data_IF_155750179959
#
_entry.id   IF_155750179959
#
_cell.length_a   1.000
_cell.length_b   1.000
_cell.length_c   1.000
_cell.angle_alpha   90.00
_cell.angle_beta   90.00
_cell.angle_gamma   90.00
#
_symmetry.space_group_name_H-M   'P 1'
#
loop_
_entity.id
_entity.type
_entity.pdbx_description
1 polymer ?
#
# COMPACT_ATOMS: atom_id res chain seq x y z
N UNK A 1 4.93 -10.79 -8.55
CA UNK A 1 3.69 -10.35 -7.33
C UNK A 1 4.25 -9.53 -6.64
N UNK A 2 2.62 -8.87 -5.76
CA UNK A 2 3.37 -7.47 -4.97
C UNK A 2 2.90 -7.85 -3.37
N UNK A 3 3.80 -7.53 -3.09
CA UNK A 3 3.75 -7.17 -1.21
C UNK A 3 2.44 -6.56 -0.95
N UNK A 4 1.97 -7.25 0.27
CA UNK A 4 1.47 -6.38 1.55
C UNK A 4 2.06 -5.34 1.63
N UNK A 5 1.12 -4.11 1.98
CA UNK A 5 1.76 -3.05 2.97
C UNK A 5 0.81 -2.56 3.92
N UNK A 6 1.48 -1.79 4.91
CA UNK A 6 0.84 -0.85 5.63
C UNK A 6 0.76 0.65 4.91
N UNK A 7 -0.84 1.37 5.36
CA UNK A 7 -0.45 2.73 4.77
C UNK A 7 0.07 3.38 5.02
N UNK A 8 0.89 4.08 3.55
CA UNK A 8 2.46 4.79 4.07
C UNK A 8 1.78 6.17 2.80
N UNK A 9 1.04 6.48 2.80
CA UNK A 9 0.03 7.69 1.89
C UNK A 9 0.77 7.54 0.95
N UNK A 10 1.28 6.05 0.20
CA UNK A 10 1.58 6.14 -1.30
C UNK A 10 1.16 5.25 -1.95
N UNK A 11 1.14 5.28 -3.26
CA UNK A 11 0.50 4.25 -4.27
C UNK A 11 1.26 3.20 -4.65
N UNK A 12 2.66 3.21 -4.00
CA UNK A 12 3.73 2.47 -4.64
C UNK A 12 3.63 0.73 -4.10
N UNK A 13 3.97 0.19 -4.60
CA UNK A 13 3.69 -1.40 -4.02
C UNK A 13 5.40 -2.32 -4.49
N UNK A 14 6.08 -2.74 -3.51
CA UNK A 14 7.04 -3.30 -3.87
C UNK A 14 6.27 -4.62 -4.19
N UNK A 15 6.91 -4.74 -5.40
CA UNK A 15 7.07 -6.29 -5.99
C UNK A 15 8.34 -6.94 -6.32
N UNK A 16 7.67 -8.49 -6.00
CA UNK A 16 8.44 -9.70 -5.90
C UNK A 16 8.58 -10.51 -7.42
N UNK A 17 9.97 -10.51 -8.34
CA UNK A 17 9.81 -11.11 -9.32
C UNK A 17 11.05 -12.70 -9.37
N UNK A 18 11.21 -13.34 -8.11
CA UNK A 18 12.11 -13.92 -8.13
C UNK A 18 11.43 -15.77 -7.99
N UNK A 19 9.86 -15.80 -8.66
CA UNK A 19 9.43 -16.79 -9.02
C UNK A 19 8.48 -16.26 -10.44
N UNK A 20 9.21 -15.29 -11.25
CA UNK A 20 8.54 -14.64 -12.41
C UNK A 20 8.97 -15.79 -13.63
N UNK A 21 8.10 -16.42 -14.34
CA UNK A 21 8.53 -17.24 -15.59
C UNK A 21 7.90 -16.19 -16.84
N UNK A 22 8.52 -16.79 -18.15
CA UNK A 22 7.95 -15.89 -19.06
C UNK A 22 7.51 -17.54 -20.01
N UNK A 23 6.47 -17.63 -20.88
CA UNK A 23 5.91 -18.75 -21.34
C UNK A 23 5.44 -18.19 -23.20
N UNK A 24 5.90 -18.89 -24.11
CA UNK A 24 5.87 -18.30 -25.37
C UNK A 24 7.25 -18.06 -25.80
N UNK A 25 8.77 -18.05 -24.73
CA UNK A 25 9.85 -17.76 -25.87
C UNK A 25 10.28 -19.11 -26.63
N UNK A 26 10.52 -18.83 -27.66
CA UNK A 26 11.19 -19.59 -28.96
C UNK A 26 12.20 -20.76 -28.15
N UNK A 27 12.40 -22.11 -28.66
CA UNK A 27 13.59 -22.60 -28.28
C UNK A 27 14.66 -22.02 -28.82
N UNK A 28 15.94 -21.80 -27.59
CA UNK A 28 16.97 -21.33 -28.10
C UNK A 28 17.21 -19.77 -27.87
N UNK A 29 16.20 -19.09 -27.68
CA UNK A 29 16.03 -18.01 -27.32
C UNK A 29 16.23 -17.53 -25.99
N UNK A 30 16.87 -16.85 -25.37
CA UNK A 30 17.27 -16.16 -24.11
C UNK A 30 16.40 -14.80 -23.66
N UNK A 31 14.92 -14.93 -22.76
CA UNK A 31 14.32 -14.17 -22.49
C UNK A 31 14.17 -14.70 -20.92
N UNK A 32 14.09 -13.21 -20.07
CA UNK A 32 13.81 -13.20 -18.89
C UNK A 32 12.91 -12.02 -18.19
N UNK A 33 12.88 -11.86 -16.87
CA UNK A 33 12.21 -10.95 -16.64
C UNK A 33 13.29 -10.17 -16.27
N UNK A 34 12.77 -8.89 -16.23
CA UNK A 34 14.37 -8.10 -15.85
C UNK A 34 14.34 -7.30 -14.49
N UNK A 35 13.05 -6.44 -14.56
CA UNK A 35 12.80 -5.47 -13.62
C UNK A 35 11.12 -5.50 -13.13
N UNK A 36 10.55 -5.31 -12.39
CA UNK A 36 9.21 -5.08 -12.11
C UNK A 36 8.84 -3.42 -10.91
N UNK A 37 8.08 -2.72 -11.80
CA UNK A 37 7.56 -1.81 -10.56
C UNK A 37 6.18 -2.10 -10.24
N UNK A 38 5.47 -1.54 -9.12
CA UNK A 38 4.19 -1.81 -9.43
C UNK A 38 3.46 -0.66 -8.45
N UNK A 39 2.48 -0.39 -8.72
CA UNK A 39 1.41 0.86 -7.99
C UNK A 39 0.39 -0.15 -7.62
N UNK A 40 -0.44 0.64 -6.54
CA UNK A 40 -1.67 0.13 -6.11
C UNK A 40 -2.85 0.88 -6.80
N UNK A 41 -4.03 0.69 -6.94
CA UNK A 41 -5.15 1.45 -7.64
C UNK A 41 -4.67 2.90 -6.92
N UNK A 42 -5.27 2.76 -5.74
CA UNK A 42 -4.80 4.09 -4.83
C UNK A 42 -4.35 3.70 -3.60
N UNK A 43 -4.41 4.98 -2.80
CA UNK A 43 -3.49 4.58 -1.60
C UNK A 43 -4.39 3.72 -0.23
N UNK A 44 -5.70 3.73 -0.13
CA UNK A 44 -6.52 3.64 0.84
C UNK A 44 -6.33 2.46 1.10
N UNK A 45 -6.48 2.11 2.46
CA UNK A 45 -6.22 0.55 3.26
C UNK A 45 -7.29 -0.31 2.54
N UNK A 46 -7.49 -1.19 2.17
CA UNK A 46 -8.24 -2.53 1.49
C UNK A 46 -8.08 -3.71 1.32
N UNK A 47 -8.39 -5.34 1.32
CA UNK A 47 -7.86 -6.06 1.09
C UNK A 47 -7.93 -6.11 -0.48
N UNK A 48 -7.31 -7.19 -1.30
CA UNK A 48 -7.32 -7.73 -2.68
C UNK A 48 -7.07 -6.56 -3.30
N UNK A 49 -6.18 -5.43 -2.83
CA UNK A 49 -6.27 -3.98 -4.47
C UNK A 49 -5.44 -4.71 -5.51
N UNK A 50 -5.71 -3.35 -6.61
CA UNK A 50 -5.41 -4.19 -7.51
C UNK A 50 -3.75 -3.43 -7.95
N UNK A 51 -3.00 -4.29 -8.13
CA UNK A 51 -1.55 -3.58 -8.16
C UNK A 51 -1.18 -3.67 -9.82
N UNK A 52 -0.97 -2.62 -10.46
CA UNK A 52 -0.58 -2.51 -12.05
C UNK A 52 0.76 -2.69 -11.89
N UNK A 53 1.39 -3.54 -12.86
CA UNK A 53 2.80 -4.03 -13.08
C UNK A 53 3.40 -3.49 -13.94
N UNK A 54 4.35 -2.55 -14.03
CA UNK A 54 5.39 -3.00 -14.66
C UNK A 54 6.48 -3.36 -15.29
N UNK A 55 6.58 -4.33 -16.39
CA UNK A 55 7.67 -5.50 -16.27
C UNK A 55 8.84 -4.91 -17.68
N UNK A 56 9.81 -4.88 -17.39
CA UNK A 56 10.62 -4.93 -18.62
C UNK A 56 11.15 -6.61 -18.76
N UNK A 57 11.59 -6.82 -20.12
CA UNK A 57 12.23 -8.27 -20.47
C UNK A 57 14.12 -8.11 -20.00
N UNK A 58 14.47 -8.76 -19.86
CA UNK A 58 16.17 -9.10 -20.33
C UNK A 58 16.33 -10.40 -20.77
N UNK A 59 17.48 -10.70 -21.10
CA UNK A 59 18.08 -11.59 -22.09
C UNK A 59 18.85 -11.00 -23.20
N UNK A 60 19.76 -11.56 -23.96
CA UNK A 60 20.14 -11.43 -25.49
C UNK A 60 19.34 -11.63 -26.45
N UNK A 61 17.86 -11.85 -26.02
CA UNK A 61 16.63 -12.14 -27.66
C UNK A 61 15.56 -11.45 -27.00
N UNK A 62 15.25 -10.42 -25.76
CA UNK A 62 14.48 -9.55 -25.25
C UNK A 62 13.87 -8.76 -26.16
N UNK A 63 14.49 -8.26 -26.77
CA UNK A 63 13.88 -7.37 -27.93
C UNK A 63 13.12 -7.72 -28.70
N UNK A 64 13.06 -9.13 -29.44
CA UNK A 64 12.41 -9.64 -30.24
C UNK A 64 10.56 -10.20 -29.55
N UNK A 65 10.36 -9.69 -28.31
CA UNK A 65 9.34 -10.05 -27.38
C UNK A 65 8.82 -8.92 -27.12
N UNK A 66 7.45 -9.09 -27.25
CA UNK A 66 6.41 -7.65 -25.96
C UNK A 66 5.72 -8.62 -24.90
N UNK A 67 5.51 -7.38 -23.64
CA UNK A 67 4.81 -8.41 -22.63
C UNK A 67 3.30 -7.89 -23.44
N UNK A 68 2.11 -8.52 -22.73
CA UNK A 68 0.93 -7.60 -22.69
C UNK A 68 1.11 -6.26 -22.37
N UNK A 69 0.24 -4.77 -22.68
CA UNK A 69 0.30 -4.10 -22.10
C UNK A 69 0.11 -3.65 -20.65
N UNK A 70 -0.86 -4.65 -19.94
CA UNK A 70 -1.01 -4.75 -18.57
C UNK A 70 -0.87 -6.10 -17.98
N UNK A 71 0.26 -5.86 -17.08
CA UNK A 71 0.20 -7.19 -15.91
C UNK A 71 -0.67 -6.50 -14.70
N UNK A 72 -1.14 -7.44 -14.07
CA UNK A 72 -1.96 -7.11 -13.19
C UNK A 72 -1.71 -7.95 -11.57
N UNK A 73 -1.92 -7.46 -10.59
CA UNK A 73 -1.92 -8.49 -9.52
C UNK A 73 -2.47 -8.49 -7.73
N UNK A 74 -2.97 -8.65 -7.54
CA UNK A 74 -3.81 -8.33 -6.17
C UNK A 74 -2.47 -7.91 -4.67
N UNK A 75 -2.74 -7.06 -3.80
CA UNK A 75 -2.25 -7.78 -2.76
C UNK A 75 -2.81 -6.15 -1.41
N UNK A 76 -2.88 -6.16 -0.53
CA UNK A 76 -3.65 -5.44 0.57
C UNK A 76 -2.68 -4.36 1.42
N UNK A 77 -3.64 -3.38 1.45
CA UNK A 77 -3.00 -2.09 2.46
C UNK A 77 -3.91 -1.81 3.61
N UNK A 78 -2.76 -2.49 4.45
CA UNK A 78 -3.07 -2.49 6.45
C UNK A 78 -3.35 -0.98 6.11
N UNK A 79 -4.61 -0.76 7.30
CA UNK A 79 -4.39 0.42 8.13
C UNK A 79 -3.01 0.12 9.12
N UNK A 80 -2.83 1.46 8.60
CA UNK A 80 -1.91 2.58 9.91
C UNK A 80 -2.36 2.47 11.08
N UNK A 81 -1.64 2.83 12.12
CA UNK A 81 -1.65 2.66 13.92
C UNK A 81 -1.74 3.83 14.11
N UNK A 82 -2.21 4.53 14.93
CA UNK A 82 -2.38 6.12 15.71
C UNK A 82 -1.47 5.50 16.95
N UNK A 83 -1.07 6.01 17.50
CA UNK A 83 -0.04 5.46 18.63
C UNK A 83 -1.24 6.16 19.85
N UNK A 84 -1.70 7.43 20.40
CA UNK A 84 -2.58 7.53 21.05
C UNK A 84 -3.00 8.86 20.67
N UNK A 85 -4.22 9.60 21.86
CA UNK A 85 -4.98 10.64 21.65
C UNK A 85 -4.38 11.26 23.01
N UNK A 86 -4.36 12.67 22.41
CA UNK A 86 -3.40 13.99 24.05
C UNK A 86 -4.97 14.70 23.89
N UNK A 87 -4.97 15.41 24.84
CA UNK A 87 -5.13 17.22 24.92
C UNK A 87 -7.11 16.93 24.88
N UNK A 88 -7.72 15.87 24.92
CA UNK A 88 -8.72 16.10 25.65
C UNK A 88 -8.98 16.04 26.83
N UNK A 89 -9.72 16.96 27.79
CA UNK A 89 -9.56 17.23 28.85
C UNK A 89 -10.98 17.26 29.54
N UNK A 90 -11.34 17.44 30.64
CA UNK A 90 -12.74 17.20 31.19
C UNK A 90 -12.88 18.80 31.83
N UNK A 91 -13.92 19.91 31.53
CA UNK A 91 -14.46 20.54 32.32
C UNK A 91 -14.41 20.62 33.77
N UNK A 92 -14.10 21.49 34.54
CA UNK A 92 -14.84 21.48 36.00
C UNK A 92 -16.32 21.34 36.37
N UNK A 93 -16.82 20.89 37.48
CA UNK A 93 -18.26 20.67 36.81
C UNK A 93 -18.64 21.40 38.66
N UNK A 94 -19.71 21.79 38.44
CA UNK A 94 -20.53 22.26 39.74
C UNK A 94 -21.37 20.96 40.28
N UNK A 95 -21.21 21.59 41.40
CA UNK A 95 -22.23 20.06 42.17
C UNK A 95 -23.72 20.21 41.98
N UNK A 96 -24.16 19.47 41.02
CA UNK A 96 -25.44 19.66 40.53
C UNK A 96 -26.24 18.32 40.81
N UNK A 97 -25.77 16.81 41.60
CA UNK A 97 -25.86 15.97 41.95
C UNK A 97 -25.99 14.41 40.71
N UNK A 98 -25.46 14.94 39.77
CA UNK A 98 -25.18 13.96 38.40
C UNK A 98 -23.57 14.00 38.21
N UNK A 99 -22.97 12.53 37.53
CA UNK A 99 -22.20 12.36 38.11
C UNK A 99 -21.68 12.47 36.13
N UNK A 100 -22.36 12.77 35.30
CA UNK A 100 -21.63 13.85 33.70
C UNK A 100 -21.05 14.48 33.30
N UNK A 101 -19.52 14.73 33.31
CA UNK A 101 -18.98 15.62 32.72
C UNK A 101 -18.68 16.17 31.12
N UNK A 102 -18.61 17.37 30.55
CA UNK A 102 -18.36 17.77 29.64
C UNK A 102 -16.55 17.37 29.34
N UNK A 103 -16.47 17.21 28.28
CA UNK A 103 -15.30 16.94 27.55
C UNK A 103 -14.84 17.87 26.67
N UNK A 104 -13.81 18.57 26.42
CA UNK A 104 -13.15 19.64 25.23
C UNK A 104 -12.67 18.59 24.62
N UNK A 105 -12.39 18.73 23.20
CA UNK A 105 -12.29 17.96 22.53
C UNK A 105 -11.42 18.50 21.67
N UNK A 106 -11.61 20.33 21.47
CA UNK A 106 -10.72 21.07 20.36
C UNK A 106 -9.79 20.22 20.43
N UNK A 107 -8.86 20.84 21.34
CA UNK A 107 -7.32 20.30 21.91
C UNK A 107 -6.93 18.70 21.46
N UNK A 108 -7.64 17.83 20.97
CA UNK A 108 -7.25 16.74 20.48
C UNK A 108 -6.43 16.69 19.64
N UNK A 109 -5.13 16.06 19.79
CA UNK A 109 -4.22 15.30 18.85
C UNK A 109 -3.93 13.71 18.66
N UNK A 110 -4.09 13.87 17.52
CA UNK A 110 -3.89 12.19 17.27
C UNK A 110 -2.13 11.97 16.94
N UNK A 111 -1.17 11.47 17.90
CA UNK A 111 -0.26 10.86 17.44
C UNK A 111 0.12 9.80 16.98
N UNK A 112 0.99 9.98 15.48
CA UNK A 112 0.92 8.73 14.93
C UNK A 112 0.55 8.75 13.58
N UNK A 113 -0.20 9.95 13.24
CA UNK A 113 -0.51 10.63 11.68
C UNK A 113 0.57 10.32 11.02
N UNK A 114 0.07 10.08 9.65
CA UNK A 114 1.15 9.77 8.45
C UNK A 114 0.60 11.18 7.63
N UNK A 115 1.50 11.68 7.63
CA UNK A 115 1.46 13.02 6.62
C UNK A 115 1.10 12.41 5.36
N UNK A 116 -0.16 12.99 4.79
CA UNK A 116 -0.58 12.42 3.32
C UNK A 116 -0.04 13.38 2.01
#
# INVERSE_FOLDING_TARGET
TAANKVYDATTAATTNISGASITGVLAGDVVSVGAATGTFSDKNAAAGKTVTLAITLAGTDAGNYKLPATTKTTADITKAALANVTGITALDKVQDGNSVATLVTGNAVFNGKISG
#
